data_IF_889828726914
#
_entry.id   IF_889828726914
#
_cell.length_a   1.000
_cell.length_b   1.000
_cell.length_c   1.000
_cell.angle_alpha   90.00
_cell.angle_beta   90.00
_cell.angle_gamma   90.00
#
_symmetry.space_group_name_H-M   'P 1'
#
loop_
_entity.id
_entity.type
_entity.pdbx_description
1 polymer ?
#
# COMPACT_ATOMS: atom_id res chain seq x y z
N UNK A 1 -18.13 75.68 30.77
CA UNK A 1 -18.27 75.02 29.45
C UNK A 1 -17.24 74.87 29.05
N UNK A 2 -17.47 73.30 28.66
CA UNK A 2 -16.40 72.38 27.75
C UNK A 2 -16.31 73.01 26.62
N UNK A 3 -15.13 73.28 26.02
CA UNK A 3 -15.13 73.36 24.53
C UNK A 3 -14.67 72.08 23.67
N UNK A 4 -15.87 71.51 23.00
CA UNK A 4 -15.52 69.52 22.33
C UNK A 4 -14.96 70.34 21.38
N UNK A 5 -13.52 69.78 21.34
CA UNK A 5 -12.67 69.78 20.12
C UNK A 5 -13.18 68.29 19.28
N UNK A 6 -13.93 68.95 18.35
CA UNK A 6 -14.38 68.05 17.63
C UNK A 6 -12.93 67.67 16.75
N UNK A 7 -11.99 66.69 16.89
CA UNK A 7 -10.79 65.89 16.22
C UNK A 7 -11.66 65.36 14.90
N UNK A 8 -11.78 65.68 14.03
CA UNK A 8 -12.53 65.58 12.59
C UNK A 8 -11.15 64.68 12.06
N UNK A 9 -11.15 63.42 11.91
CA UNK A 9 -10.26 62.15 11.33
C UNK A 9 -10.55 62.13 9.60
N UNK A 10 -9.75 63.78 9.59
CA UNK A 10 -9.28 63.65 8.04
C UNK A 10 -8.51 62.58 7.55
N UNK A 11 -9.65 61.48 6.50
CA UNK A 11 -8.99 60.61 5.88
C UNK A 11 -8.21 61.01 5.19
N UNK A 12 -7.07 60.84 5.00
CA UNK A 12 -6.08 62.25 4.25
C UNK A 12 -6.07 61.11 2.78
N UNK A 13 -6.11 62.12 1.61
CA UNK A 13 -6.16 61.60 0.45
C UNK A 13 -5.28 60.37 -0.11
N UNK A 14 -5.32 59.49 -0.45
CA UNK A 14 -4.16 58.52 -0.52
C UNK A 14 -3.57 59.17 -2.09
N UNK A 15 -2.08 59.05 -1.65
CA UNK A 15 -1.25 59.77 -2.35
C UNK A 15 -1.04 59.24 -3.69
N UNK A 16 -1.19 59.85 -5.24
CA UNK A 16 -0.73 59.68 -6.12
C UNK A 16 -0.28 58.03 -6.53
N UNK A 17 0.90 58.29 -5.84
CA UNK A 17 1.61 56.57 -5.56
C UNK A 17 0.91 55.75 -4.89
N UNK A 18 -0.03 56.06 -3.97
CA UNK A 18 -0.40 54.80 -3.12
C UNK A 18 -2.20 54.27 -4.03
N UNK A 19 -2.36 55.37 -4.59
CA UNK A 19 -3.39 54.69 -5.70
C UNK A 19 -3.26 53.96 -7.03
N UNK A 20 -1.75 54.21 -7.52
CA UNK A 20 -1.50 53.22 -8.44
C UNK A 20 -0.61 52.00 -8.04
N UNK A 21 -0.18 52.16 -6.47
CA UNK A 21 0.03 51.10 -5.90
C UNK A 21 -1.41 49.89 -5.99
N UNK A 22 -2.39 50.83 -4.95
CA UNK A 22 -3.39 49.95 -5.35
C UNK A 22 -4.13 48.87 -6.26
N UNK A 23 -4.28 50.32 -7.60
CA UNK A 23 -4.29 49.56 -9.14
C UNK A 23 -3.95 48.47 -9.49
N UNK A 24 -2.68 48.43 -9.44
CA UNK A 24 -1.39 47.39 -9.91
C UNK A 24 -2.01 45.69 -8.73
N UNK A 25 -2.20 46.85 -7.35
CA UNK A 25 -2.74 44.98 -6.39
C UNK A 25 -4.15 44.31 -7.41
N UNK A 26 -4.85 45.14 -7.89
CA UNK A 26 -6.44 44.62 -7.82
C UNK A 26 -6.33 43.88 -9.43
N UNK A 27 -5.23 44.66 -10.27
CA UNK A 27 -4.68 44.04 -11.30
C UNK A 27 -4.70 42.74 -10.72
N UNK A 28 -3.55 42.67 -10.06
CA UNK A 28 -2.72 41.05 -9.65
C UNK A 28 -3.83 40.18 -8.77
N UNK A 29 -4.56 40.63 -8.36
CA UNK A 29 -6.43 39.94 -8.15
C UNK A 29 -6.82 39.15 -8.87
N UNK A 30 -7.66 40.21 -10.47
CA UNK A 30 -7.78 39.94 -11.35
C UNK A 30 -6.81 38.65 -12.13
N UNK A 31 -5.82 39.04 -12.22
CA UNK A 31 -5.02 38.31 -12.90
C UNK A 31 -4.93 36.37 -11.95
N UNK A 32 -5.02 36.22 -10.54
CA UNK A 32 -4.89 35.52 -10.16
C UNK A 32 -6.09 34.48 -10.15
N UNK A 33 -7.55 35.39 -10.08
CA UNK A 33 -8.63 34.90 -9.78
C UNK A 33 -9.29 34.12 -11.40
N UNK A 34 -8.18 34.28 -12.58
CA UNK A 34 -8.65 33.79 -14.26
C UNK A 34 -7.52 32.67 -13.48
N UNK A 35 -6.11 32.53 -13.20
CA UNK A 35 -4.98 31.28 -13.23
C UNK A 35 -6.51 30.54 -12.53
N UNK A 36 -6.79 31.11 -11.20
CA UNK A 36 -7.56 29.53 -10.86
C UNK A 36 -8.41 29.14 -11.19
N UNK A 37 -9.10 30.57 -12.38
CA UNK A 37 -10.76 29.53 -13.08
C UNK A 37 -10.22 28.73 -14.28
N UNK A 38 -8.79 28.91 -14.79
CA UNK A 38 -7.78 28.33 -15.56
C UNK A 38 -7.71 26.92 -15.31
N UNK A 39 -7.52 27.08 -13.34
CA UNK A 39 -6.80 25.27 -13.36
C UNK A 39 -8.38 24.55 -13.17
N UNK A 40 -9.64 24.88 -12.94
CA UNK A 40 -10.65 24.36 -13.06
C UNK A 40 -11.15 23.81 -14.58
N UNK A 41 -11.10 24.95 -15.36
CA UNK A 41 -12.06 24.36 -16.88
C UNK A 41 -11.88 24.48 -17.87
N UNK A 42 -9.87 24.57 -18.16
CA UNK A 42 -9.38 23.92 -18.87
C UNK A 42 -8.82 22.60 -19.34
N UNK A 43 -7.98 22.84 -20.64
CA UNK A 43 -7.68 21.23 -21.08
C UNK A 43 -6.31 21.35 -19.83
N UNK A 44 -6.02 19.66 -20.08
CA UNK A 44 -5.19 19.32 -18.48
C UNK A 44 -3.63 20.18 -19.13
N UNK A 45 -3.42 20.17 -20.03
CA UNK A 45 -1.89 20.79 -20.71
C UNK A 45 -2.11 22.31 -20.10
N UNK A 46 -2.98 22.96 -19.75
CA UNK A 46 -2.98 24.20 -19.62
C UNK A 46 -3.66 24.18 -17.74
N UNK A 47 -4.17 23.37 -17.36
CA UNK A 47 -4.25 23.17 -16.29
C UNK A 47 -2.68 23.29 -15.27
N UNK A 48 -2.24 22.43 -16.03
CA UNK A 48 -0.67 21.95 -15.14
C UNK A 48 0.43 23.52 -15.79
N UNK A 49 0.23 24.25 -16.99
CA UNK A 49 0.94 25.48 -16.65
C UNK A 49 0.04 26.33 -16.06
N UNK A 50 -1.17 26.74 -15.64
CA UNK A 50 -1.89 27.64 -14.81
C UNK A 50 -1.12 27.05 -13.55
N UNK A 51 -1.25 25.76 -12.43
CA UNK A 51 -1.16 25.56 -11.29
C UNK A 51 0.90 26.38 -11.96
N UNK A 52 1.40 26.01 -12.37
CA UNK A 52 2.74 25.96 -12.15
C UNK A 52 2.90 27.37 -12.30
N UNK A 53 2.38 28.44 -13.40
CA UNK A 53 2.38 29.98 -12.80
C UNK A 53 1.71 30.07 -11.41
N UNK A 54 0.59 29.76 -11.02
CA UNK A 54 0.16 30.22 -9.45
C UNK A 54 1.50 29.72 -8.60
N UNK A 55 2.02 29.03 -8.90
CA UNK A 55 2.97 28.72 -7.74
C UNK A 55 4.15 29.46 -7.77
N UNK A 56 4.65 30.12 -9.03
CA UNK A 56 5.57 30.70 -9.15
C UNK A 56 5.36 31.95 -8.66
N UNK A 57 3.88 32.78 -8.89
CA UNK A 57 3.92 33.96 -8.25
C UNK A 57 3.85 34.22 -7.03
N UNK A 58 3.17 33.13 -6.63
CA UNK A 58 3.35 32.95 -4.99
C UNK A 58 4.26 32.48 -4.61
N UNK A 59 5.56 32.18 -5.16
CA UNK A 59 6.88 32.14 -4.42
C UNK A 59 7.38 33.23 -4.62
N UNK A 60 7.28 34.47 -5.68
CA UNK A 60 7.27 35.78 -5.49
C UNK A 60 7.00 36.67 -4.75
N UNK A 61 5.78 36.29 -4.66
CA UNK A 61 5.03 36.75 -3.46
C UNK A 61 5.36 36.69 -2.26
N UNK A 62 6.26 35.18 -1.99
CA UNK A 62 6.62 35.02 -0.78
C UNK A 62 8.25 35.73 -0.47
N UNK A 63 8.54 35.76 -1.33
CA UNK A 63 10.14 36.63 -1.35
C UNK A 63 10.00 38.34 -0.99
N UNK A 64 9.35 38.52 -1.69
CA UNK A 64 8.51 40.45 -2.01
C UNK A 64 7.13 40.53 -1.75
N UNK A 65 7.12 40.76 -0.48
CA UNK A 65 5.43 40.69 0.37
C UNK A 65 4.76 42.08 -0.16
N UNK A 66 4.03 41.60 -0.14
CA UNK A 66 3.10 43.02 -0.93
C UNK A 66 2.49 43.67 0.20
N UNK A 67 2.45 43.81 1.45
CA UNK A 67 2.72 44.33 2.50
C UNK A 67 3.47 44.13 3.40
N UNK A 68 3.81 45.27 4.43
CA UNK A 68 4.86 45.35 5.19
C UNK A 68 4.42 44.24 6.40
N UNK A 69 5.51 42.98 6.52
CA UNK A 69 5.46 42.44 7.21
C UNK A 69 5.42 42.68 8.97
N UNK A 70 4.86 42.76 9.40
CA UNK A 70 4.95 42.96 11.41
C UNK A 70 5.98 42.30 11.73
N UNK A 71 6.01 41.86 13.13
CA UNK A 71 7.56 41.22 13.75
C UNK A 71 7.08 39.86 13.43
N UNK A 72 6.92 39.37 12.19
CA UNK A 72 7.01 38.06 11.68
C UNK A 72 8.12 37.42 11.41
N UNK A 73 9.39 36.92 11.46
CA UNK A 73 10.13 36.88 10.79
C UNK A 73 10.14 36.12 9.27
N UNK A 74 9.42 35.52 9.24
CA UNK A 74 9.33 34.53 7.79
C UNK A 74 7.65 34.56 7.14
N UNK A 75 7.25 35.07 6.33
CA UNK A 75 6.02 35.03 5.40
C UNK A 75 5.81 33.96 4.05
N UNK A 76 4.71 33.17 4.72
CA UNK A 76 4.64 32.27 3.27
C UNK A 76 2.91 32.76 2.87
N UNK A 77 2.76 33.21 1.47
CA UNK A 77 1.22 33.44 1.15
C UNK A 77 0.73 32.31 1.38
N UNK A 78 -0.40 32.07 2.86
CA UNK A 78 -1.48 31.41 2.59
C UNK A 78 -2.92 31.65 2.26
N UNK A 79 -2.81 32.92 2.14
CA UNK A 79 -4.08 32.98 1.48
C UNK A 79 -3.98 33.20 -0.27
N UNK A 80 -3.12 32.78 -0.59
CA UNK A 80 -3.20 32.01 -2.39
C UNK A 80 -2.94 30.73 -2.11
N UNK A 81 -1.97 29.90 -1.07
CA UNK A 81 -1.74 28.66 -0.92
C UNK A 81 -3.40 27.76 -0.67
N UNK A 82 -4.61 28.72 0.00
CA UNK A 82 -5.50 28.28 0.35
C UNK A 82 -6.38 27.77 -0.91
N UNK A 83 -6.29 28.29 -1.46
CA UNK A 83 -7.58 28.44 -2.85
C UNK A 83 -6.70 27.52 -4.03
N UNK A 84 -5.04 27.47 -4.39
CA UNK A 84 -5.04 26.52 -4.90
C UNK A 84 -5.18 25.00 -4.56
N UNK A 85 -5.00 24.82 -3.07
CA UNK A 85 -5.50 23.53 -2.29
C UNK A 85 -7.24 23.34 -2.72
N UNK A 86 -7.87 23.74 -2.48
CA UNK A 86 -9.21 24.06 -2.85
C UNK A 86 -9.54 23.88 -3.89
N UNK A 87 -8.58 24.28 -5.11
CA UNK A 87 -9.06 23.99 -6.33
C UNK A 87 -8.43 22.26 -7.09
N UNK A 88 -7.41 21.95 -6.27
CA UNK A 88 -6.72 20.83 -5.94
C UNK A 88 -7.37 19.82 -5.64
N UNK A 89 -7.75 19.81 -4.73
CA UNK A 89 -9.07 18.93 -3.76
C UNK A 89 -10.75 19.28 -4.38
N UNK A 90 -10.68 19.82 -5.87
CA UNK A 90 -12.34 20.13 -5.91
C UNK A 90 -12.88 18.77 -6.10
N UNK A 91 -13.96 18.56 -5.92
CA UNK A 91 -15.10 17.31 -5.75
C UNK A 91 -15.95 17.01 -7.07
N UNK A 92 -15.36 17.78 -8.21
CA UNK A 92 -16.18 17.69 -9.45
C UNK A 92 -14.64 17.04 -10.44
N UNK A 93 -13.80 16.73 -10.43
CA UNK A 93 -12.61 16.10 -11.19
C UNK A 93 -11.73 15.96 -10.49
N UNK A 94 -11.01 14.37 -11.66
CA UNK A 94 -10.09 13.83 -10.85
C UNK A 94 -9.02 14.91 -11.07
N UNK A 95 -8.05 15.18 -10.39
CA UNK A 95 -7.00 16.26 -10.30
C UNK A 95 -5.57 15.61 -9.89
N UNK A 96 -5.49 14.29 -9.99
CA UNK A 96 -4.08 13.28 -10.23
C UNK A 96 -3.14 13.17 -10.48
N UNK A 97 -3.40 14.41 -12.05
CA UNK A 97 -2.62 14.79 -13.13
C UNK A 97 -1.41 16.09 -12.28
N UNK A 98 -2.33 17.07 -11.59
CA UNK A 98 -2.31 18.07 -11.12
C UNK A 98 -1.33 17.82 -9.65
N UNK A 99 -1.93 17.25 -8.90
CA UNK A 99 -1.70 16.35 -7.68
C UNK A 99 -0.18 15.82 -7.80
N UNK A 100 0.29 15.11 -8.89
CA UNK A 100 1.53 14.45 -9.01
C UNK A 100 2.79 15.91 -9.22
N UNK A 101 2.30 16.95 -10.21
CA UNK A 101 2.77 18.09 -10.62
C UNK A 101 2.97 19.07 -9.06
N UNK A 102 2.12 18.95 -8.23
CA UNK A 102 2.45 19.88 -6.88
C UNK A 102 3.43 18.93 -6.29
N UNK A 103 3.48 17.27 -6.32
CA UNK A 103 4.99 17.17 -5.79
C UNK A 103 5.91 17.80 -5.49
N UNK A 104 6.22 18.15 -6.97
CA UNK A 104 7.73 18.87 -6.83
C UNK A 104 7.80 20.01 -6.11
N UNK A 105 6.64 20.73 -5.81
CA UNK A 105 6.37 21.97 -4.58
C UNK A 105 6.54 21.53 -3.33
N UNK A 106 6.14 20.06 -2.97
CA UNK A 106 5.91 19.44 -1.41
C UNK A 106 7.41 19.36 -0.87
N UNK A 107 8.73 19.19 -2.38
CA UNK A 107 9.45 19.04 -1.98
C UNK A 107 10.57 20.16 -1.52
N UNK A 108 9.97 21.07 -1.54
CA UNK A 108 10.29 22.25 -0.30
C UNK A 108 9.75 22.40 1.06
N UNK A 109 10.44 22.10 2.05
CA UNK A 109 10.20 22.23 3.41
C UNK A 109 9.00 22.81 3.58
N UNK A 110 9.35 24.63 3.64
CA UNK A 110 8.53 25.71 3.98
C UNK A 110 6.94 24.91 3.28
N UNK A 111 6.64 24.82 1.91
CA UNK A 111 5.80 24.57 1.24
C UNK A 111 4.96 23.62 2.12
N UNK A 112 6.04 22.30 2.28
CA UNK A 112 4.71 21.18 2.56
C UNK A 112 4.38 21.52 4.22
N UNK A 113 5.33 22.20 5.05
CA UNK A 113 4.79 22.31 6.18
C UNK A 113 3.56 23.66 6.27
N UNK A 114 3.56 24.41 5.27
CA UNK A 114 2.27 25.14 5.20
C UNK A 114 1.69 24.90 4.45
N UNK A 115 1.61 23.72 3.10
CA UNK A 115 0.32 22.79 3.38
C UNK A 115 -0.35 21.62 4.29
N UNK A 116 0.68 21.26 5.19
CA UNK A 116 0.11 20.31 6.30
C UNK A 116 -0.90 21.45 6.81
N UNK A 117 -0.33 22.61 7.72
CA UNK A 117 -1.06 23.42 8.07
C UNK A 117 -2.28 24.39 8.01
N UNK A 118 -2.74 24.40 6.39
CA UNK A 118 -4.02 24.05 5.76
C UNK A 118 -4.71 23.30 5.15
N UNK A 119 -4.65 21.74 5.57
CA UNK A 119 -5.34 21.04 5.17
C UNK A 119 -6.41 20.71 6.20
N UNK A 120 -6.51 21.03 7.65
CA UNK A 120 -7.55 21.20 8.72
C UNK A 120 -8.33 22.05 8.17
N UNK A 121 -7.89 22.83 7.83
CA UNK A 121 -9.14 24.20 7.81
C UNK A 121 -9.58 23.99 6.05
N UNK A 122 -9.87 22.68 4.83
CA UNK A 122 -10.15 22.43 4.23
C UNK A 122 -11.04 21.17 4.17
N UNK A 123 -10.43 20.35 4.97
CA UNK A 123 -11.24 19.13 5.34
C UNK A 123 -12.39 19.28 5.84
N UNK A 124 -13.45 18.97 5.24
CA UNK A 124 -15.10 18.66 5.47
C UNK A 124 -15.38 18.04 6.78
N UNK A 125 -16.05 18.30 8.01
CA UNK A 125 -16.08 17.06 8.79
C UNK A 125 -17.44 16.56 8.41
N UNK A 126 -18.44 16.90 7.28
CA UNK A 126 -19.63 16.44 6.71
C UNK A 126 -18.97 15.36 5.65
N UNK A 127 -19.32 14.23 5.45
CA UNK A 127 -19.52 13.64 4.16
C UNK A 127 -18.95 14.27 2.98
N UNK A 128 -18.26 14.32 2.09
CA UNK A 128 -17.16 15.25 1.21
C UNK A 128 -18.10 13.97 0.10
N UNK A 129 -17.67 14.51 -1.52
CA UNK A 129 -17.86 13.51 -2.51
C UNK A 129 -16.81 12.54 -3.20
N UNK A 130 -16.91 11.81 -3.69
CA UNK A 130 -16.06 10.45 -3.41
C UNK A 130 -14.58 10.96 -4.31
N UNK A 131 -14.47 12.22 -5.34
CA UNK A 131 -13.51 12.47 -6.12
C UNK A 131 -12.66 13.45 -4.80
N UNK A 132 -13.60 14.38 -4.48
CA UNK A 132 -12.13 14.94 -3.06
C UNK A 132 -12.21 13.75 -2.20
N UNK A 133 -12.03 12.72 -1.73
CA UNK A 133 -12.13 11.66 -0.81
C UNK A 133 -10.44 11.75 -1.96
N UNK A 134 -10.87 11.12 -3.08
CA UNK A 134 -9.63 10.59 -3.74
C UNK A 134 -8.70 11.46 -4.12
N UNK A 135 -9.15 12.46 -4.29
CA UNK A 135 -7.80 13.74 -4.19
C UNK A 135 -7.44 14.09 -3.24
N UNK A 136 -7.47 13.98 -2.18
CA UNK A 136 -7.51 14.29 -0.36
C UNK A 136 -6.23 12.80 -0.26
N UNK A 137 -6.88 11.62 -0.48
CA UNK A 137 -5.79 10.76 -0.16
C UNK A 137 -4.79 10.50 -1.03
N UNK A 138 -4.93 10.73 -2.13
CA UNK A 138 -3.81 10.76 -3.05
C UNK A 138 -2.47 12.24 -2.93
N UNK A 139 -3.38 13.31 -2.61
CA UNK A 139 -2.27 14.35 -2.20
C UNK A 139 -1.75 13.94 -0.50
N UNK A 140 -2.16 13.30 0.52
CA UNK A 140 -1.47 12.68 1.35
C UNK A 140 -0.76 11.71 1.22
N UNK A 141 -1.18 10.52 -0.01
CA UNK A 141 -0.19 10.00 -0.47
C UNK A 141 1.17 10.29 -0.44
N UNK A 142 1.19 11.51 -1.64
CA UNK A 142 2.15 12.34 -2.14
C UNK A 142 3.04 12.94 -0.80
N UNK A 143 2.14 13.50 -0.02
CA UNK A 143 2.88 14.47 1.14
C UNK A 143 3.73 13.36 2.08
N UNK A 144 4.99 13.18 1.67
CA UNK A 144 5.93 13.22 2.78
C UNK A 144 6.17 13.96 4.02
N UNK A 145 5.78 13.04 5.07
CA UNK A 145 6.54 13.43 6.73
C UNK A 145 7.72 12.81 6.71
N UNK A 146 8.97 13.33 7.36
CA UNK A 146 10.14 12.92 7.09
C UNK A 146 9.73 12.18 8.79
N UNK A 147 10.04 10.89 8.72
CA UNK A 147 10.70 9.95 9.96
C UNK A 147 11.39 10.36 10.79
N UNK A 148 10.78 10.65 12.01
CA UNK A 148 11.56 10.60 13.27
C UNK A 148 12.92 10.00 13.26
N UNK A 149 13.99 9.98 12.74
CA UNK A 149 15.39 9.58 12.67
C UNK A 149 16.37 10.58 13.47
N UNK A 150 16.95 9.89 14.47
CA UNK A 150 18.15 10.89 14.82
C UNK A 150 18.89 11.84 14.54
N UNK A 151 18.75 12.92 15.11
CA UNK A 151 19.79 13.88 15.00
C UNK A 151 19.23 15.07 14.63
N UNK A 152 19.49 16.13 15.59
CA UNK A 152 19.12 17.37 15.46
C UNK A 152 20.25 18.04 14.50
N UNK A 153 20.56 17.49 13.10
CA UNK A 153 21.01 17.96 11.56
C UNK A 153 19.63 18.68 11.11
N UNK A 154 19.79 20.42 11.76
CA UNK A 154 19.27 21.15 11.38
C UNK A 154 19.65 21.26 10.17
N UNK A 155 18.00 21.15 9.35
CA UNK A 155 18.06 20.98 8.19
C UNK A 155 18.68 22.84 7.35
N UNK A 156 19.69 22.46 7.34
CA UNK A 156 20.44 23.52 6.93
C UNK A 156 20.19 23.38 5.63
N UNK A 157 19.55 24.73 5.34
CA UNK A 157 19.25 25.44 4.06
C UNK A 157 18.95 24.53 2.68
N UNK A 158 18.24 23.74 2.78
CA UNK A 158 18.17 22.83 1.38
C UNK A 158 16.63 23.86 0.76
N UNK A 159 17.25 24.41 -0.09
CA UNK A 159 16.09 25.09 -1.24
C UNK A 159 15.02 25.37 -0.47
N UNK A 160 14.51 26.98 -0.28
CA UNK A 160 13.26 26.88 0.20
C UNK A 160 12.39 27.45 -0.71
N UNK A 161 11.25 27.50 -1.34
CA UNK A 161 10.00 27.97 -2.09
C UNK A 161 10.57 29.76 -2.12
N UNK A 162 9.97 29.79 -0.43
CA UNK A 162 9.89 31.34 -0.27
C UNK A 162 10.74 32.10 0.60
N UNK A 163 11.79 32.16 0.57
CA UNK A 163 13.04 32.76 1.24
C UNK A 163 12.96 34.28 0.64
N UNK A 164 12.39 34.93 2.08
CA UNK A 164 12.64 36.24 1.75
C UNK A 164 13.95 36.99 1.57
N UNK A 165 14.02 37.85 0.71
CA UNK A 165 15.24 38.36 0.82
C UNK A 165 16.17 39.35 1.79
N UNK A 166 15.30 39.99 2.70
CA UNK A 166 15.37 40.41 3.68
C UNK A 166 15.00 39.59 5.53
N UNK A 167 15.48 38.35 5.31
CA UNK A 167 14.52 37.59 6.89
C UNK A 167 15.45 37.91 7.38
N UNK A 168 15.26 37.81 9.10
CA UNK A 168 15.95 38.39 9.85
C UNK A 168 15.84 37.15 11.06
N UNK A 169 14.94 35.91 11.08
CA UNK A 169 14.99 34.68 11.43
C UNK A 169 14.88 34.21 9.95
N UNK A 170 15.39 32.38 9.93
CA UNK A 170 15.28 31.35 9.57
C UNK A 170 14.13 30.52 9.45
N UNK A 171 13.46 30.00 8.45
CA UNK A 171 12.52 29.02 8.85
C UNK A 171 12.53 27.96 9.98
N UNK A 172 11.60 27.73 10.84
CA UNK A 172 11.62 26.89 11.33
C UNK A 172 10.52 25.68 11.17
N UNK A 173 11.47 24.29 10.77
CA UNK A 173 10.53 23.46 10.65
C UNK A 173 9.39 23.07 11.93
N UNK A 174 8.45 23.33 12.20
CA UNK A 174 7.47 22.33 13.29
C UNK A 174 7.05 21.17 13.11
N UNK A 175 7.67 20.20 13.06
CA UNK A 175 6.94 18.83 13.39
C UNK A 175 6.00 18.54 13.97
N UNK A 176 5.85 18.78 15.33
CA UNK A 176 4.67 18.62 16.11
C UNK A 176 3.66 19.74 15.29
N UNK A 177 3.62 20.90 15.38
CA UNK A 177 2.46 21.24 14.73
C UNK A 177 1.83 20.61 12.90
N UNK A 178 3.36 19.83 12.17
CA UNK A 178 2.48 19.18 10.94
C UNK A 178 2.19 18.10 10.96
N UNK A 179 2.33 17.43 12.80
CA UNK A 179 1.88 15.80 12.93
C UNK A 179 0.42 16.42 13.65
N UNK A 180 0.12 17.58 14.16
CA UNK A 180 -0.99 17.83 14.82
C UNK A 180 -2.13 18.31 13.64
N UNK A 181 -1.93 18.68 12.92
CA UNK A 181 -2.88 18.92 11.44
C UNK A 181 -3.27 18.01 10.72
N UNK A 182 -1.95 16.70 10.74
CA UNK A 182 -2.27 15.47 9.97
C UNK A 182 -3.42 14.41 11.02
N UNK A 183 -3.34 14.70 12.31
CA UNK A 183 -4.17 13.98 13.23
C UNK A 183 -5.66 14.52 13.32
N UNK A 184 -5.68 15.80 12.94
CA UNK A 184 -7.11 16.81 13.10
C UNK A 184 -7.68 16.28 11.61
N UNK A 185 -6.82 16.20 10.55
CA UNK A 185 -7.32 15.93 8.97
C UNK A 185 -7.73 14.47 9.34
N UNK A 186 -7.18 13.22 9.63
CA UNK A 186 -7.35 12.03 9.55
C UNK A 186 -8.53 11.99 10.92
N UNK A 187 -8.79 12.41 11.91
CA UNK A 187 -9.86 11.91 12.73
C UNK A 187 -11.60 12.41 11.80
N UNK A 188 -10.81 13.45 10.98
CA UNK A 188 -12.55 13.81 9.75
C UNK A 188 -12.87 12.48 9.14
N UNK A 189 -11.52 12.13 8.23
CA UNK A 189 -11.40 11.27 7.82
C UNK A 189 -11.80 9.72 7.73
N UNK A 190 -11.35 9.26 9.12
CA UNK A 190 -12.54 8.19 9.70
C UNK A 190 -13.40 7.61 9.89
N UNK A 191 -14.30 8.72 9.79
CA UNK A 191 -15.79 8.72 10.35
C UNK A 191 -16.46 9.14 8.64
N UNK A 192 -15.90 9.38 7.61
CA UNK A 192 -16.44 8.88 6.03
C UNK A 192 -16.93 7.58 5.72
N UNK A 193 -17.82 7.54 5.24
CA UNK A 193 -18.65 6.51 4.45
C UNK A 193 -17.09 6.18 3.48
N UNK A 194 -17.08 4.79 2.63
CA UNK A 194 -15.93 5.16 1.79
C UNK A 194 -16.57 3.77 1.11
N UNK A 195 -16.52 4.16 -0.13
CA UNK A 195 -16.53 2.74 -1.42
C UNK A 195 -15.32 2.09 -1.35
N UNK A 196 -15.39 0.51 -1.64
CA UNK A 196 -14.49 -0.64 -1.83
C UNK A 196 -13.05 -0.23 -2.33
N UNK A 197 -12.76 0.69 -3.11
CA UNK A 197 -12.00 1.43 -3.90
C UNK A 197 -10.80 2.40 -3.11
N UNK A 198 -11.93 3.33 -2.86
CA UNK A 198 -11.57 4.31 -1.90
C UNK A 198 -10.69 4.00 -0.30
N UNK A 199 -11.40 3.00 0.16
CA UNK A 199 -11.35 1.94 1.18
C UNK A 199 -9.85 1.35 1.29
N UNK A 200 -9.56 0.69 -0.20
CA UNK A 200 -8.03 -0.12 -0.35
C UNK A 200 -7.39 0.94 -0.31
N UNK A 201 -7.57 2.48 -0.99
CA UNK A 201 -6.61 3.13 -1.39
C UNK A 201 -6.38 4.08 0.03
N UNK A 202 -7.44 4.30 0.87
CA UNK A 202 -7.00 4.85 2.08
C UNK A 202 -6.01 3.91 3.31
N UNK A 203 -6.46 2.97 2.99
CA UNK A 203 -5.59 1.75 3.99
C UNK A 203 -3.82 1.82 3.60
N UNK A 204 -3.90 1.65 2.28
CA UNK A 204 -2.70 1.79 1.81
C UNK A 204 -2.20 3.33 2.27
N UNK A 205 -2.57 4.23 2.16
CA UNK A 205 -2.25 5.88 2.60
C UNK A 205 -1.80 5.65 4.32
N UNK A 206 -2.56 5.00 5.00
CA UNK A 206 -2.99 4.66 6.53
C UNK A 206 -1.96 3.78 6.98
N UNK A 207 -1.37 3.52 6.03
CA UNK A 207 -0.07 2.28 6.86
C UNK A 207 1.09 2.38 6.63
N UNK A 208 1.13 3.55 4.86
CA UNK A 208 2.54 3.63 4.39
C UNK A 208 3.07 5.08 5.08
N UNK A 209 2.23 5.95 4.79
CA UNK A 209 2.27 7.05 5.20
C UNK A 209 1.44 7.95 6.86
N UNK A 210 0.56 7.86 7.34
CA UNK A 210 -0.02 8.04 8.29
C UNK A 210 -0.20 7.54 9.83
N UNK A 211 0.46 6.02 9.54
CA UNK A 211 0.54 5.16 11.30
C UNK A 211 2.02 5.58 11.88
N UNK A 212 2.81 6.07 11.08
CA UNK A 212 3.72 6.29 11.82
C UNK A 212 3.89 7.63 13.02
N UNK A 213 2.87 8.98 12.79
CA UNK A 213 2.78 9.79 13.13
C UNK A 213 1.15 10.07 13.66
N UNK A 214 1.00 9.36 14.18
CA UNK A 214 -0.18 9.25 14.78
C UNK A 214 0.11 9.39 16.01
N UNK A 215 -0.69 10.06 17.02
CA UNK A 215 -0.84 10.61 18.48
C UNK A 215 -1.18 9.33 19.36
N UNK A 216 -2.26 8.70 19.26
CA UNK A 216 -2.97 7.62 19.62
C UNK A 216 -3.32 6.59 18.74
N UNK A 217 -2.28 5.72 17.96
CA UNK A 217 -2.92 4.46 17.27
C UNK A 217 -3.71 3.70 17.48
N UNK A 218 -3.69 3.60 18.49
CA UNK A 218 -5.14 2.57 19.37
C UNK A 218 -6.54 2.89 18.84
N UNK A 219 -6.43 4.34 18.74
CA UNK A 219 -7.77 4.60 18.21
C UNK A 219 -8.49 4.11 16.48
N UNK A 220 -7.44 3.72 15.78
CA UNK A 220 -7.80 2.82 14.66
C UNK A 220 -8.24 1.49 15.13
N UNK A 221 -7.78 0.80 16.17
CA UNK A 221 -8.25 -0.81 16.64
C UNK A 221 -9.47 -1.05 15.73
N UNK A 222 -10.78 0.09 16.19
CA UNK A 222 -12.05 -0.39 15.64
C UNK A 222 -12.32 -0.65 14.41
N UNK A 223 -12.11 0.63 13.72
CA UNK A 223 -11.66 0.65 11.96
C UNK A 223 -10.78 -0.34 11.41
N UNK A 224 -9.99 -0.77 11.92
CA UNK A 224 -9.15 -1.70 11.59
C UNK A 224 -9.53 -3.46 11.61
N UNK A 225 -10.56 -3.35 12.72
CA UNK A 225 -11.12 -4.72 12.97
C UNK A 225 -12.26 -4.62 12.03
N UNK A 226 -13.19 -3.55 11.95
CA UNK A 226 -14.32 -3.42 10.82
C UNK A 226 -14.06 -3.57 9.66
N UNK A 227 -12.69 -2.94 9.21
CA UNK A 227 -11.79 -3.39 7.77
C UNK A 227 -11.43 -4.97 7.71
N UNK A 228 -11.16 -5.42 8.84
CA UNK A 228 -10.40 -6.85 8.72
C UNK A 228 -11.83 -8.06 8.36
N UNK A 229 -12.88 -7.34 8.90
CA UNK A 229 -13.82 -8.41 8.78
C UNK A 229 -14.42 -8.39 7.63
N UNK A 230 -14.25 -6.99 6.28
CA UNK A 230 -14.09 -6.82 5.09
C UNK A 230 -13.57 -7.97 4.46
N UNK A 231 -13.74 -9.01 3.59
CA UNK A 231 -13.29 -9.95 2.78
C UNK A 231 -12.67 -9.00 1.53
N UNK A 232 -11.15 -10.48 0.70
CA UNK A 232 -10.41 -9.79 0.05
C UNK A 232 -9.46 -9.22 0.03
N UNK A 233 -9.53 -8.05 -0.38
CA UNK A 233 -8.57 -6.74 -0.93
C UNK A 233 -7.71 -6.56 0.44
N UNK A 234 -9.55 -5.87 1.41
CA UNK A 234 -9.72 -4.65 2.34
C UNK A 234 -8.57 -5.47 3.31
N UNK A 235 -9.68 -6.77 3.68
CA UNK A 235 -8.97 -7.51 4.94
C UNK A 235 -7.53 -7.43 4.68
N UNK A 236 -6.86 -7.86 3.76
CA UNK A 236 -5.62 -8.46 3.62
C UNK A 236 -4.58 -6.90 3.75
N UNK A 237 -5.53 -6.07 3.53
CA UNK A 237 -4.22 -4.37 3.95
C UNK A 237 -4.57 -4.31 5.47
N UNK A 238 -5.57 -4.57 5.83
CA UNK A 238 -5.92 -3.99 7.09
C UNK A 238 -5.50 -4.90 8.35
N UNK A 239 -5.00 -6.21 7.59
CA UNK A 239 -4.20 -7.16 8.94
C UNK A 239 -2.77 -6.32 8.89
N UNK A 240 -2.35 -5.82 7.84
CA UNK A 240 -0.92 -5.54 8.48
C UNK A 240 -0.98 -4.35 8.95
N UNK A 241 -2.44 -2.96 9.39
CA UNK A 241 -2.59 -2.39 10.14
C UNK A 241 -2.80 -3.04 11.55
N UNK A 242 -3.50 -3.93 11.62
CA UNK A 242 -3.48 -5.24 12.80
C UNK A 242 -2.08 -5.35 13.10
N UNK A 243 -1.19 -6.30 12.77
CA UNK A 243 0.03 -6.45 12.83
C UNK A 243 0.90 -5.39 13.31
N UNK A 244 0.65 -3.92 12.70
CA UNK A 244 1.60 -3.03 13.36
C UNK A 244 1.00 -2.52 14.62
N UNK A 245 0.05 -3.02 15.08
CA UNK A 245 -0.79 -2.64 16.53
C UNK A 245 -0.62 -3.67 17.43
N UNK A 246 -0.65 -4.64 16.82
CA UNK A 246 -0.21 -5.68 17.55
C UNK A 246 1.25 -5.60 18.25
N UNK A 247 2.14 -5.86 17.45
CA UNK A 247 3.71 -5.35 17.16
C UNK A 247 4.48 -4.14 18.37
N UNK A 248 3.79 -2.81 18.03
CA UNK A 248 4.24 -2.02 18.22
C UNK A 248 3.32 -0.84 19.20
N UNK A 249 2.51 -1.28 19.67
CA UNK A 249 1.40 -0.80 20.93
C UNK A 249 0.79 -2.31 21.54
N UNK A 250 1.30 -3.56 21.41
CA UNK A 250 0.84 -4.63 22.50
C UNK A 250 -0.50 -4.59 22.33
N UNK A 251 -1.09 -4.34 21.41
CA UNK A 251 -2.44 -5.00 21.27
C UNK A 251 -2.79 -6.24 21.22
N UNK A 252 -3.61 -6.79 22.40
CA UNK A 252 -4.10 -7.97 22.07
C UNK A 252 -5.53 -8.20 21.36
N UNK A 253 -4.79 -8.81 19.85
CA UNK A 253 -5.87 -9.28 19.07
C UNK A 253 -6.28 -10.86 19.40
N UNK A 254 -7.98 -11.09 19.74
CA UNK A 254 -7.94 -12.93 20.51
C UNK A 254 -8.65 -13.32 18.75
N UNK A 255 -7.91 -14.23 18.55
CA UNK A 255 -8.04 -15.07 17.40
C UNK A 255 -7.53 -14.85 15.87
N UNK A 256 -6.06 -13.77 16.29
CA UNK A 256 -4.77 -13.46 14.91
C UNK A 256 -5.28 -14.44 13.87
N UNK A 257 -4.89 -15.46 15.03
CA UNK A 257 -4.37 -16.58 13.71
C UNK A 257 -5.43 -17.51 12.48
N UNK A 258 -6.54 -17.39 13.66
CA UNK A 258 -7.66 -17.76 12.97
C UNK A 258 -8.52 -17.30 11.90
N UNK A 259 -8.52 -15.59 12.31
CA UNK A 259 -8.49 -14.73 10.74
C UNK A 259 -7.69 -14.90 9.81
N UNK A 260 -6.10 -15.24 9.93
CA UNK A 260 -5.17 -15.23 9.15
C UNK A 260 -5.45 -16.36 8.53
N UNK A 261 -5.70 -17.76 9.05
CA UNK A 261 -6.12 -19.04 8.34
C UNK A 261 -7.08 -18.89 7.81
N UNK A 262 -8.62 -18.33 7.92
CA UNK A 262 -9.03 -18.20 6.88
C UNK A 262 -9.22 -17.41 5.75
N UNK A 263 -8.45 -16.04 5.60
CA UNK A 263 -7.70 -15.46 4.65
C UNK A 263 -7.09 -16.80 3.66
N UNK A 264 -6.55 -17.69 3.76
CA UNK A 264 -5.86 -18.87 3.26
C UNK A 264 -6.90 -19.85 2.51
N UNK A 265 -7.40 -18.78 1.24
CA UNK A 265 -8.02 -19.17 0.45
C UNK A 265 -7.62 -19.05 -1.15
N UNK A 266 -8.21 -20.37 -2.20
CA UNK A 266 -7.92 -20.00 -3.79
C UNK A 266 -7.91 -18.69 -4.36
N UNK A 267 -8.92 -17.71 -4.31
CA UNK A 267 -9.10 -16.21 -4.35
C UNK A 267 -7.60 -15.66 -3.96
N UNK A 268 -7.08 -15.95 -3.36
CA UNK A 268 -5.73 -15.41 -2.76
C UNK A 268 -4.29 -14.93 -3.95
N UNK A 269 -4.41 -15.81 -4.80
CA UNK A 269 -3.79 -15.87 -6.14
C UNK A 269 -3.85 -14.99 -7.16
N UNK A 270 -5.04 -14.84 -7.23
CA UNK A 270 -5.42 -13.73 -7.85
C UNK A 270 -5.40 -12.42 -7.36
N UNK A 271 -5.48 -12.06 -5.85
CA UNK A 271 -5.13 -11.02 -5.40
C UNK A 271 -3.50 -10.06 -5.93
N UNK A 272 -3.52 -8.81 -5.92
CA UNK A 272 -2.34 -7.84 -6.05
C UNK A 272 -1.54 -8.19 -4.76
N UNK A 273 -1.79 -8.32 -3.96
CA UNK A 273 -1.03 -8.48 -2.51
C UNK A 273 -0.94 -9.24 -2.30
N UNK A 274 -0.91 -10.44 -2.68
CA UNK A 274 -0.61 -12.06 -2.11
C UNK A 274 1.06 -11.95 -1.98
N UNK A 275 1.87 -11.15 -2.45
CA UNK A 275 3.43 -11.27 -1.70
C UNK A 275 3.76 -10.51 -0.23
N UNK A 276 2.16 -9.91 -0.19
CA UNK A 276 2.56 -8.54 0.93
C UNK A 276 1.63 -9.86 2.37
N UNK A 277 1.06 -10.33 2.06
CA UNK A 277 -0.03 -11.61 2.97
C UNK A 277 0.96 -12.64 3.52
N UNK A 278 2.11 -12.91 2.63
CA UNK A 278 3.06 -14.28 2.79
C UNK A 278 3.94 -13.46 3.20
N UNK A 279 4.35 -12.39 3.28
CA UNK A 279 5.71 -11.77 4.01
C UNK A 279 4.66 -11.56 5.63
N UNK A 280 3.81 -11.35 5.46
CA UNK A 280 3.27 -10.75 7.03
C UNK A 280 2.71 -12.26 7.61
N UNK A 281 2.51 -13.42 7.41
CA UNK A 281 2.10 -14.64 7.81
C UNK A 281 3.70 -15.31 8.04
N UNK A 282 4.28 -14.81 7.15
CA UNK A 282 5.82 -15.58 7.87
C UNK A 282 6.35 -14.71 8.85
N UNK A 283 6.24 -13.96 9.05
CA UNK A 283 6.43 -12.65 10.35
C UNK A 283 5.91 -13.61 11.80
N UNK A 284 4.34 -13.60 11.29
CA UNK A 284 3.50 -14.15 12.23
C UNK A 284 3.92 -15.19 12.54
N UNK A 285 4.23 -16.46 11.93
CA UNK A 285 4.60 -18.18 11.98
C UNK A 285 5.86 -18.27 13.01
N UNK A 286 6.80 -16.81 12.72
CA UNK A 286 7.93 -17.14 13.29
C UNK A 286 7.92 -16.94 14.81
N UNK A 287 6.82 -16.54 15.52
CA UNK A 287 6.83 -16.31 17.01
C UNK A 287 7.26 -17.95 17.74
N UNK A 288 7.75 -18.09 18.67
CA UNK A 288 8.46 -19.13 19.53
C UNK A 288 7.35 -19.73 20.34
N UNK A 289 6.09 -18.98 20.41
CA UNK A 289 5.16 -19.30 21.62
C UNK A 289 4.01 -20.05 20.75
N UNK A 290 3.91 -20.57 19.48
CA UNK A 290 3.21 -21.35 18.83
C UNK A 290 2.63 -22.69 18.98
N UNK A 291 1.66 -22.83 19.06
CA UNK A 291 1.40 -24.41 19.12
C UNK A 291 1.88 -25.32 17.86
N UNK A 292 2.30 -26.99 18.25
CA UNK A 292 2.91 -27.24 16.41
C UNK A 292 1.56 -27.49 15.85
N UNK A 293 0.06 -27.83 16.29
CA UNK A 293 -0.95 -28.01 15.98
C UNK A 293 -1.36 -26.98 15.18
N UNK A 294 -1.53 -25.37 15.21
CA UNK A 294 -1.78 -24.41 14.77
C UNK A 294 -0.46 -24.45 13.53
N UNK A 295 0.73 -24.48 13.85
CA UNK A 295 1.44 -24.56 12.44
C UNK A 295 1.61 -25.51 11.06
N UNK A 296 0.96 -26.73 12.19
CA UNK A 296 0.44 -28.10 11.08
C UNK A 296 -0.78 -27.61 10.21
N UNK A 297 -1.93 -26.64 10.84
CA UNK A 297 -2.89 -26.56 10.11
C UNK A 297 -2.28 -25.70 8.93
N UNK A 298 -1.73 -24.51 9.35
CA UNK A 298 -0.98 -23.66 8.30
C UNK A 298 -0.12 -24.18 7.22
N UNK A 299 0.53 -25.22 7.64
CA UNK A 299 1.37 -26.12 6.55
C UNK A 299 0.28 -26.86 5.72
N UNK A 300 -0.51 -27.45 6.33
CA UNK A 300 -1.69 -28.72 5.51
C UNK A 300 -2.20 -27.61 4.63
N UNK A 301 -2.91 -26.95 4.83
CA UNK A 301 -3.87 -25.93 4.18
C UNK A 301 -2.97 -25.17 3.31
N UNK A 302 -1.73 -24.85 3.33
CA UNK A 302 -0.76 -24.18 2.13
C UNK A 302 -0.49 -25.33 1.37
N UNK A 303 0.03 -26.75 1.90
CA UNK A 303 0.16 -27.54 0.88
C UNK A 303 -1.22 -28.13 0.37
N UNK A 304 -2.44 -27.96 0.54
CA UNK A 304 -3.89 -28.55 -0.43
C UNK A 304 -3.77 -27.18 -1.49
N UNK A 305 -3.53 -25.99 -1.11
CA UNK A 305 -4.01 -24.69 -1.77
C UNK A 305 -2.71 -25.37 -3.14
N UNK A 306 -1.76 -26.12 -2.95
CA UNK A 306 -1.16 -25.73 -4.30
C UNK A 306 -1.29 -26.56 -5.30
N UNK A 307 -2.74 -27.37 -5.02
CA UNK A 307 -3.38 -28.20 -6.24
C UNK A 307 -3.62 -27.34 -7.32
N UNK A 308 -3.85 -26.00 -6.93
CA UNK A 308 -4.94 -24.72 -7.23
C UNK A 308 -4.10 -23.88 -7.99
N UNK A 309 -2.89 -23.70 -6.88
CA UNK A 309 -2.03 -22.58 -7.40
C UNK A 309 -1.29 -22.48 -8.18
N UNK A 310 -1.12 -21.05 -9.31
CA UNK A 310 -0.61 -21.34 -10.46
C UNK A 310 1.56 -21.35 -10.00
N UNK A 311 2.06 -21.84 -10.79
CA UNK A 311 3.57 -22.60 -10.66
C UNK A 311 4.17 -20.90 -9.65
N UNK A 312 4.63 -19.96 -9.99
CA UNK A 312 5.10 -18.67 -9.18
C UNK A 312 4.72 -18.73 -7.88
N UNK A 313 3.29 -19.09 -7.12
CA UNK A 313 2.61 -19.16 -5.66
C UNK A 313 3.30 -20.57 -5.11
N UNK A 314 3.25 -21.74 -6.39
CA UNK A 314 3.43 -22.77 -5.82
C UNK A 314 5.29 -22.74 -5.27
N UNK A 315 5.45 -22.31 -5.81
CA UNK A 315 7.08 -21.91 -5.39
C UNK A 315 7.06 -21.23 -3.94
N UNK A 316 6.64 -20.18 -4.00
CA UNK A 316 6.68 -19.25 -2.56
C UNK A 316 5.97 -20.11 -1.06
N UNK A 317 4.97 -21.06 -1.55
CA UNK A 317 4.16 -21.83 -0.44
C UNK A 317 5.43 -23.45 -0.18
N UNK A 318 6.38 -23.50 -0.87
CA UNK A 318 7.37 -24.59 -0.91
C UNK A 318 8.11 -24.19 0.18
N UNK A 319 8.84 -23.09 0.01
CA UNK A 319 9.62 -22.32 0.36
C UNK A 319 9.21 -21.99 2.18
N UNK A 320 7.91 -21.40 2.06
CA UNK A 320 7.28 -21.57 3.41
C UNK A 320 7.34 -22.41 4.16
N UNK A 321 6.28 -23.56 3.68
CA UNK A 321 6.18 -24.74 4.52
C UNK A 321 8.06 -25.44 4.90
N UNK A 322 9.11 -25.54 3.78
CA UNK A 322 10.18 -25.83 4.42
C UNK A 322 10.41 -25.09 5.65
N UNK A 323 10.36 -23.50 5.73
CA UNK A 323 10.59 -22.73 6.33
C UNK A 323 10.05 -23.19 7.85
N UNK A 324 8.34 -23.51 8.02
CA UNK A 324 7.79 -24.05 8.90
C UNK A 324 8.57 -25.22 9.11
N UNK A 325 8.79 -26.01 8.81
CA UNK A 325 9.20 -27.32 8.84
C UNK A 325 10.36 -27.26 9.67
N UNK A 326 11.73 -26.14 9.73
CA UNK A 326 12.85 -25.84 9.35
C UNK A 326 12.92 -25.44 11.06
N UNK A 327 12.02 -24.42 11.17
CA UNK A 327 11.63 -23.66 12.32
C UNK A 327 10.53 -24.85 13.45
N UNK A 328 9.82 -25.80 13.40
CA UNK A 328 8.86 -26.59 14.06
C UNK A 328 9.97 -27.97 13.58
N UNK A 329 10.39 -28.55 14.50
CA UNK A 329 10.68 -30.20 14.37
C UNK A 329 9.58 -30.95 13.66
N UNK A 330 8.91 -30.59 15.71
CA UNK A 330 7.89 -31.83 15.34
C UNK A 330 6.81 -31.64 14.34
N UNK A 331 6.52 -30.68 13.68
CA UNK A 331 6.31 -31.04 12.10
C UNK A 331 6.69 -32.00 11.29
N UNK A 332 8.10 -32.23 11.42
CA UNK A 332 8.74 -33.49 10.54
C UNK A 332 7.87 -35.02 10.71
N UNK A 333 6.82 -35.35 11.30
CA UNK A 333 5.68 -36.08 11.37
C UNK A 333 4.55 -36.13 10.47
N UNK A 334 4.61 -35.20 9.71
CA UNK A 334 3.69 -34.79 8.61
C UNK A 334 4.79 -35.16 7.06
N UNK A 335 5.82 -35.29 7.00
CA UNK A 335 6.92 -36.17 6.21
C UNK A 335 6.73 -37.55 6.72
N UNK A 336 6.96 -38.02 7.46
CA UNK A 336 7.04 -39.80 8.00
C UNK A 336 6.52 -39.59 9.48
N UNK A 337 5.32 -40.62 9.26
CA UNK A 337 4.45 -40.40 10.47
C UNK A 337 5.32 -41.67 11.51
N UNK A 338 5.42 -41.23 12.82
CA UNK A 338 6.80 -42.13 13.46
C UNK A 338 5.31 -43.86 13.58
N UNK A 339 4.72 -44.05 13.42
CA UNK A 339 3.66 -45.25 13.76
C UNK A 339 4.06 -46.36 12.24
N UNK A 340 4.25 -45.67 11.32
CA UNK A 340 4.47 -46.27 9.85
C UNK A 340 3.08 -47.05 9.66
N UNK A 341 2.01 -46.81 8.99
CA UNK A 341 1.04 -47.40 8.53
C UNK A 341 0.07 -46.77 7.39
N UNK A 342 -0.19 -47.73 6.80
CA UNK A 342 -1.20 -48.05 5.19
C UNK A 342 -1.96 -46.96 6.17
N UNK A 343 -2.85 -45.98 4.92
CA UNK A 343 -3.58 -45.30 4.93
C UNK A 343 -4.41 -46.66 4.96
N UNK A 344 -5.18 -47.28 5.89
CA UNK A 344 -6.58 -48.23 6.27
C UNK A 344 -6.91 -48.57 4.97
N UNK A 345 -7.44 -49.22 3.26
CA UNK A 345 -7.95 -49.20 2.34
C UNK A 345 -9.49 -49.20 2.61
N UNK A 346 -10.58 -48.39 3.23
CA UNK A 346 -12.08 -48.72 2.92
C UNK A 346 -12.74 -49.66 3.37
N UNK A 347 -12.26 -50.99 3.75
CA UNK A 347 -13.05 -51.81 3.85
C UNK A 347 -13.59 -52.05 5.47
N UNK A 348 -13.06 -50.84 6.05
CA UNK A 348 -14.18 -50.83 7.56
C UNK A 348 -14.10 -49.22 7.93
N UNK A 349 -15.10 -49.07 7.86
CA UNK A 349 -15.96 -47.21 8.65
C UNK A 349 -15.05 -46.81 9.01
N UNK A 350 -13.92 -45.79 8.64
CA UNK A 350 -13.11 -45.07 8.88
C UNK A 350 -11.85 -45.05 9.23
N UNK A 351 -11.39 -43.85 8.37
CA UNK A 351 -12.12 -42.46 7.89
C UNK A 351 -10.65 -42.07 6.86
N UNK A 352 -10.82 -41.62 6.02
CA UNK A 352 -9.45 -40.89 4.54
C UNK A 352 -8.83 -39.88 5.51
N UNK A 353 -7.97 -39.27 4.96
CA UNK A 353 -6.94 -38.21 5.77
C UNK A 353 -7.90 -37.47 6.57
N UNK A 354 -7.59 -37.26 7.78
CA UNK A 354 -8.49 -36.35 9.15
C UNK A 354 -8.26 -35.10 8.63
N UNK A 355 -7.83 -34.32 8.27
CA UNK A 355 -7.72 -32.72 7.93
C UNK A 355 -8.50 -32.37 7.21
N UNK A 356 -9.78 -31.74 7.93
CA UNK A 356 -10.32 -30.53 7.39
C UNK A 356 -10.42 -29.33 6.63
N UNK A 357 -10.07 -29.19 5.29
CA UNK A 357 -10.36 -28.41 5.03
C UNK A 357 -11.07 -27.07 5.44
N UNK A 358 -12.36 -27.62 5.43
CA UNK A 358 -13.19 -26.10 5.49
C UNK A 358 -13.99 -25.66 7.18
N UNK A 359 -12.69 -26.36 7.89
CA UNK A 359 -12.30 -25.44 9.50
C UNK A 359 -12.10 -24.46 9.56
N UNK A 360 -12.71 -23.07 10.01
CA UNK A 360 -11.74 -21.92 10.37
C UNK A 360 -11.03 -22.46 11.73
N UNK A 361 -11.07 -23.09 12.35
CA UNK A 361 -10.08 -22.71 13.79
C UNK A 361 -8.33 -23.74 13.48
N UNK A 362 -7.83 -23.32 12.88
CA UNK A 362 -6.78 -24.20 12.99
C UNK A 362 -6.32 -25.25 13.41
N UNK A 363 -6.63 -24.96 14.91
CA UNK A 363 -6.89 -26.12 16.17
C UNK A 363 -7.26 -26.97 16.04
N UNK A 364 -8.39 -27.08 15.37
CA UNK A 364 -9.55 -27.98 15.05
C UNK A 364 -9.43 -28.88 13.75
N UNK A 365 -8.50 -28.18 12.85
CA UNK A 365 -8.67 -28.87 11.51
C UNK A 365 -7.72 -30.09 11.33
N UNK A 366 -7.27 -30.94 12.86
CA UNK A 366 -6.30 -32.36 12.61
C UNK A 366 -5.70 -32.52 11.69
N UNK A 367 -4.67 -31.17 11.60
CA UNK A 367 -3.69 -31.31 10.22
C UNK A 367 -2.38 -32.29 11.18
N UNK A 368 -2.22 -32.45 11.90
CA UNK A 368 -1.16 -33.39 13.00
C UNK A 368 -1.18 -34.66 12.74
N UNK A 369 -2.44 -35.11 12.38
CA UNK A 369 -2.78 -36.28 12.23
C UNK A 369 -3.05 -36.68 10.71
N UNK A 370 -2.56 -35.71 9.54
CA UNK A 370 -2.43 -35.92 8.09
C UNK A 370 -0.99 -35.72 7.97
N UNK A 371 -0.92 -36.02 6.45
CA UNK A 371 0.08 -35.95 5.97
C UNK A 371 0.32 -35.52 4.90
N UNK A 372 2.05 -34.60 4.28
CA UNK A 372 2.01 -33.78 3.14
C UNK A 372 1.96 -34.62 1.93
N UNK A 373 0.45 -34.96 1.56
CA UNK A 373 0.53 -35.92 0.21
C UNK A 373 0.60 -35.23 -1.08
N UNK A 374 -0.04 -33.80 -1.07
CA UNK A 374 0.11 -32.81 -2.17
C UNK A 374 1.34 -32.45 -2.62
N UNK A 375 2.78 -32.31 -1.43
CA UNK A 375 4.09 -32.01 -2.12
C UNK A 375 4.56 -32.85 -2.01
N UNK A 376 4.64 -34.09 -2.25
CA UNK A 376 4.96 -35.30 -2.49
C UNK A 376 4.42 -35.45 -3.79
N UNK A 377 3.48 -35.56 -4.81
CA UNK A 377 2.70 -34.98 -5.87
C UNK A 377 3.85 -33.84 -6.54
N UNK A 378 3.86 -32.90 -6.24
CA UNK A 378 4.22 -32.11 -6.39
C UNK A 378 5.91 -32.24 -7.65
N UNK A 379 6.00 -33.39 -6.88
CA UNK A 379 7.83 -33.56 -7.44
C UNK A 379 7.53 -34.23 -8.42
N UNK A 380 6.76 -34.11 -9.28
CA UNK A 380 5.98 -34.58 -10.44
C UNK A 380 5.80 -33.49 -11.40
N UNK A 381 5.91 -32.62 -10.97
CA UNK A 381 5.35 -31.21 -11.68
C UNK A 381 5.91 -31.23 -13.39
N UNK A 382 5.33 -30.55 -13.97
CA UNK A 382 5.97 -29.83 -15.10
C UNK A 382 7.12 -28.85 -15.36
N UNK A 383 6.87 -28.46 -14.26
CA UNK A 383 7.99 -26.84 -14.16
C UNK A 383 8.96 -27.34 -13.23
N UNK A 384 10.45 -27.97 -13.93
CA UNK A 384 11.41 -28.54 -13.29
C UNK A 384 11.87 -27.83 -11.52
N UNK A 385 11.99 -26.77 -11.72
CA UNK A 385 12.02 -25.66 -10.48
C UNK A 385 11.19 -25.75 -9.15
N UNK A 386 10.12 -26.06 -9.79
CA UNK A 386 9.12 -26.80 -8.95
C UNK A 386 9.32 -28.28 -8.13
N UNK A 387 10.06 -28.79 -8.92
CA UNK A 387 9.78 -30.18 -8.73
C UNK A 387 11.13 -30.48 -8.05
N UNK A 388 12.05 -29.76 -8.03
CA UNK A 388 13.41 -29.68 -7.51
C UNK A 388 12.58 -29.16 -5.84
N UNK A 389 12.11 -27.77 -5.72
CA UNK A 389 11.61 -27.19 -4.86
C UNK A 389 10.88 -28.41 -4.12
N UNK A 390 9.79 -29.30 -4.17
CA UNK A 390 9.23 -30.22 -3.80
C UNK A 390 10.58 -31.33 -3.14
N UNK A 391 11.83 -31.12 -3.28
CA UNK A 391 12.51 -32.10 -3.22
C UNK A 391 12.83 -32.18 -1.59
N UNK A 392 12.46 -31.24 -0.75
CA UNK A 392 12.86 -31.34 0.52
C UNK A 392 11.99 -31.95 1.52
N UNK A 393 11.04 -32.87 0.92
CA UNK A 393 10.54 -33.96 1.09
C UNK A 393 11.35 -35.45 1.51
N UNK A 394 12.10 -35.91 0.26
CA UNK A 394 13.02 -36.86 0.04
C UNK A 394 14.24 -36.94 0.68
N UNK A 395 14.81 -35.36 0.64
CA UNK A 395 15.96 -35.04 1.12
C UNK A 395 16.33 -34.00 2.32
N UNK A 396 17.48 -33.95 3.21
CA UNK A 396 17.49 -33.63 4.56
C UNK A 396 16.87 -32.00 4.21
N UNK A 397 16.51 -31.65 4.92
CA UNK A 397 16.34 -30.32 5.00
C UNK A 397 17.14 -28.93 5.54
N UNK A 398 17.84 -28.07 4.57
CA UNK A 398 18.84 -27.63 4.84
C UNK A 398 18.58 -26.73 6.22
N UNK A 399 20.17 -26.33 6.50
CA UNK A 399 20.31 -26.04 8.28
C UNK A 399 20.25 -23.91 7.91
N UNK A 400 19.53 -23.81 7.16
CA UNK A 400 19.75 -22.28 6.95
C UNK A 400 18.00 -22.36 6.10
N UNK A 401 17.22 -20.96 6.54
CA UNK A 401 15.86 -20.96 6.00
C UNK A 401 16.14 -20.42 5.26
N UNK A 402 15.04 -20.81 4.24
CA UNK A 402 15.13 -20.24 2.22
C UNK A 402 14.69 -18.75 2.47
N UNK A 403 15.34 -18.15 1.79
CA UNK A 403 14.98 -16.55 1.58
C UNK A 403 13.72 -16.70 0.60
N UNK A 404 12.83 -15.81 1.20
CA UNK A 404 11.35 -16.08 0.81
C UNK A 404 11.22 -14.02 -0.48
N UNK A 405 12.22 -13.57 0.23
CA UNK A 405 12.15 -12.03 -0.40
C UNK A 405 12.51 -12.10 -2.11
N UNK A 406 12.76 -12.92 -2.37
CA UNK A 406 13.66 -12.84 -3.98
C UNK A 406 12.05 -13.64 -4.55
N UNK A 407 11.57 -14.94 -3.98
CA UNK A 407 10.18 -15.64 -4.11
C UNK A 407 9.05 -14.81 -4.69
N UNK A 408 8.51 -13.77 -3.37
CA UNK A 408 7.46 -12.88 -3.68
C UNK A 408 7.31 -11.63 -4.86
N UNK A 409 9.11 -11.66 -5.06
CA UNK A 409 8.21 -11.05 -5.98
C UNK A 409 8.93 -11.44 -7.30
N UNK A 410 8.92 -12.52 -7.49
CA UNK A 410 8.78 -13.45 -9.03
C UNK A 410 7.22 -13.12 -9.37
N UNK A 411 6.83 -12.83 -10.35
CA UNK A 411 5.62 -12.86 -11.45
C UNK A 411 5.89 -14.44 -12.29
N UNK A 412 4.90 -14.55 -12.92
CA UNK A 412 4.50 -15.83 -14.21
C UNK A 412 5.39 -14.87 -15.62
N UNK A 413 5.68 -13.89 -15.30
CA UNK A 413 6.07 -13.38 -16.81
C UNK A 413 8.16 -13.54 -16.25
N UNK A 414 8.15 -12.99 -15.23
CA UNK A 414 9.99 -13.41 -15.01
C UNK A 414 10.19 -14.72 -15.20
N UNK A 415 9.23 -16.12 -14.84
CA UNK A 415 9.56 -17.30 -15.17
C UNK A 415 9.72 -17.38 -16.95
N UNK A 416 8.90 -16.69 -17.85
CA UNK A 416 9.38 -16.76 -19.02
C UNK A 416 10.09 -16.40 -19.79
N UNK A 417 10.47 -15.07 -19.06
CA UNK A 417 11.61 -14.20 -19.32
C UNK A 417 13.41 -14.93 -18.89
N UNK A 418 13.10 -15.30 -17.84
CA UNK A 418 14.60 -16.14 -17.44
C UNK A 418 14.20 -17.45 -18.18
N UNK A 419 13.28 -18.17 -18.62
CA UNK A 419 13.09 -19.27 -19.82
C UNK A 419 14.29 -18.91 -20.67
N UNK A 420 13.85 -17.80 -21.44
CA UNK A 420 13.81 -17.01 -22.34
C UNK A 420 15.62 -16.90 -22.67
N UNK A 421 15.98 -16.69 -21.28
CA UNK A 421 17.63 -16.05 -21.36
C UNK A 421 18.67 -16.78 -21.10
N UNK A 422 17.76 -18.27 -21.26
CA UNK A 422 18.24 -19.99 -20.62
C UNK A 422 19.39 -20.44 -22.16
N UNK A 423 20.55 -20.01 -22.63
CA UNK A 423 21.08 -20.82 -22.81
C UNK A 423 21.35 -21.89 -23.30
N UNK A 424 20.45 -22.64 -24.17
CA UNK A 424 20.51 -24.41 -24.06
C UNK A 424 21.49 -24.52 -25.02
N UNK A 425 22.39 -25.71 -24.10
CA UNK A 425 23.59 -25.94 -24.84
C UNK A 425 23.64 -27.25 -25.99
N UNK A 426 22.63 -28.00 -25.43
CA UNK A 426 21.99 -29.23 -26.20
C UNK A 426 20.50 -29.37 -26.55
N UNK A 427 20.06 -29.41 -27.58
CA UNK A 427 18.87 -29.14 -28.25
C UNK A 427 18.66 -31.08 -28.57
N UNK A 428 17.85 -31.56 -27.38
CA UNK A 428 17.09 -32.68 -27.69
C UNK A 428 16.13 -32.61 -28.72
N UNK A 429 15.69 -33.93 -29.78
CA UNK A 429 14.92 -34.24 -30.80
C UNK A 429 13.99 -34.88 -30.13
N UNK A 430 12.89 -35.36 -30.61
CA UNK A 430 12.12 -36.38 -30.21
C UNK A 430 12.84 -37.37 -31.26
N UNK A 431 12.67 -38.44 -31.05
CA UNK A 431 13.90 -39.67 -32.08
C UNK A 431 12.52 -39.99 -33.03
N UNK A 432 11.44 -40.55 -32.72
CA UNK A 432 9.84 -40.48 -33.15
C UNK A 432 9.78 -39.39 -34.27
N UNK A 433 9.94 -39.26 -35.45
CA UNK A 433 9.47 -38.15 -36.45
C UNK A 433 8.02 -38.08 -36.13
N UNK A 434 7.23 -37.10 -36.64
CA UNK A 434 5.68 -36.90 -37.12
C UNK A 434 5.67 -37.56 -38.34
N UNK A 435 4.98 -38.25 -39.00
CA UNK A 435 4.26 -38.83 -40.06
C UNK A 435 3.50 -38.08 -40.50
N UNK A 436 3.00 -37.21 -40.23
CA UNK A 436 1.61 -36.10 -40.65
C UNK A 436 1.83 -34.80 -39.93
N UNK A 437 1.08 -34.41 -39.87
CA UNK A 437 0.40 -32.81 -39.00
C UNK A 437 -0.75 -33.59 -38.04
N UNK A 438 -1.09 -34.32 -38.73
CA UNK A 438 -2.10 -34.72 -37.83
C UNK A 438 -1.23 -35.94 -36.36
N UNK A 439 -2.37 -36.21 -35.26
CA UNK A 439 -1.88 -36.65 -33.87
C UNK A 439 -1.57 -37.84 -34.35
N UNK A 440 -1.01 -38.77 -33.86
CA UNK A 440 -1.01 -40.21 -33.54
C UNK A 440 -2.36 -40.72 -33.86
N UNK A 441 -2.04 -42.01 -34.61
CA UNK A 441 -3.13 -43.15 -34.20
C UNK A 441 -3.37 -43.50 -33.28
N UNK A 442 -4.48 -43.30 -31.83
CA UNK A 442 -4.55 -43.77 -30.56
C UNK A 442 -4.48 -42.57 -29.58
N UNK A 443 -3.56 -41.33 -29.97
CA UNK A 443 -3.94 -40.21 -28.84
C UNK A 443 -5.63 -39.79 -28.40
N UNK A 444 -5.41 -39.78 -26.85
CA UNK A 444 -6.66 -39.14 -26.38
C UNK A 444 -7.60 -38.12 -26.70
N UNK A 445 -6.85 -36.64 -27.51
CA UNK A 445 -7.37 -35.89 -28.33
C UNK A 445 -8.10 -36.00 -29.24
N UNK A 446 -7.81 -37.34 -30.13
CA UNK A 446 -8.55 -37.82 -31.63
C UNK A 446 -9.47 -38.21 -31.25
N UNK A 447 -9.98 -38.32 -29.80
CA UNK A 447 -11.44 -38.88 -28.99
C UNK A 447 -12.47 -37.20 -29.30
N UNK A 448 -12.09 -36.53 -28.88
CA UNK A 448 -12.54 -35.17 -28.25
C UNK A 448 -12.64 -34.60 -29.82
N UNK A 449 -11.51 -34.44 -30.63
CA UNK A 449 -11.53 -33.59 -31.88
C UNK A 449 -10.84 -34.13 -33.37
N UNK A 450 -12.12 -33.66 -34.12
CA UNK A 450 -11.86 -34.49 -35.20
C UNK A 450 -10.85 -33.40 -36.00
N UNK A 451 -9.53 -33.60 -35.98
CA UNK A 451 -8.23 -32.97 -36.85
C UNK A 451 -8.95 -33.35 -38.09
N UNK A 452 -10.04 -32.71 -39.69
CA UNK A 452 -10.27 -32.95 -40.21
C UNK A 452 -8.92 -32.83 -41.15
N UNK A 453 -8.21 -33.57 -41.66
CA UNK A 453 -7.10 -33.39 -42.86
C UNK A 453 -7.90 -33.27 -44.28
N UNK A 454 -8.02 -31.95 -44.41
CA UNK A 454 -8.35 -31.80 -45.97
C UNK A 454 -7.36 -31.50 -46.62
N UNK A 455 -6.75 -32.51 -47.52
CA UNK A 455 -6.85 -32.98 -48.39
C UNK A 455 -5.95 -34.67 -48.62
#
# INVERSE_FOLDING_TARGET
>A
MYLERTISLTISEPSPEARYVNWLRNCYEEIWEKILTSMEKCRPGIQLQALTTAIKLMAEEGKNPLEPIGNLGYYFPLHRLKPILMKLLSPEEDNASLICRFQEIIEYPDALYYTWKCLPSLTPKRQPHEVYIKNLLELIHKLSLPKEIEGNEMCENKNLLCKPQQATKNFIWDQAGARRALNKVWACVMHWELTPQLHKQLLIVLLERVMPHLEKPVLLTDFLMDSLDADGPIGLLALQGVFLLVTKHNLEYPNIFTKLYSMFEPEIFHTKYKARLFYLSDLFLSSTHLPEALVAAFAKRLARLTLVAPPEDILIILLFVGNLLLRHPGLKRLIDHPQGGEVSSEENNGAGDPFLMEERDPLLSNALLSSLWEIKALQWHIVPSIASAARFIREPLPSVEYDMASALERTGGHLFDSELKNKVKDIMLTFERPNSMSLPKGERLLQYWQLTTMH
#
